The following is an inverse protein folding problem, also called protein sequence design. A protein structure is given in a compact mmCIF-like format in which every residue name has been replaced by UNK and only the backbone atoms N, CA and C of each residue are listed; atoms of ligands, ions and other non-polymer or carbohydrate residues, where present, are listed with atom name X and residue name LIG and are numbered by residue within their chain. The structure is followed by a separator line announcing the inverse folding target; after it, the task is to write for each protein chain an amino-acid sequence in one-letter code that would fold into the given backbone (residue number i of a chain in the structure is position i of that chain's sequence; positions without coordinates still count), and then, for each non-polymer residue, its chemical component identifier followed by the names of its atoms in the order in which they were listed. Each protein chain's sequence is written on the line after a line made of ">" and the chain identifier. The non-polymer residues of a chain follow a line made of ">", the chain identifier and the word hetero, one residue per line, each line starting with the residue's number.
data_IF_463650903509
#
_entry.id   IF_463650903509
#
_cell.length_a   1.000
_cell.length_b   1.000
_cell.length_c   1.000
_cell.angle_alpha   90.00
_cell.angle_beta   90.00
_cell.angle_gamma   90.00
#
_symmetry.space_group_name_H-M   'P 1'
#
loop_
_entity.id
_entity.type
_entity.pdbx_description
1 polymer ?
#
# COMPACT_ATOMS: atom_id res chain seq x y z
N UNK A 1 -0.39 3.47 -38.58
CA UNK A 1 0.23 4.21 -37.80
C UNK A 1 0.61 3.84 -36.56
N UNK A 2 -0.33 3.98 -35.74
CA UNK A 2 -0.16 3.70 -33.99
C UNK A 2 0.40 2.03 -34.14
N UNK A 3 -0.23 1.19 -34.47
CA UNK A 3 0.12 0.03 -34.43
C UNK A 3 1.57 -0.44 -34.75
N UNK A 4 2.06 0.20 -35.73
CA UNK A 4 3.89 0.11 -35.97
C UNK A 4 4.17 0.94 -35.01
N UNK A 5 4.03 1.97 -34.51
CA UNK A 5 4.58 2.71 -33.43
C UNK A 5 4.79 1.86 -31.71
N UNK A 6 3.54 1.58 -31.35
CA UNK A 6 3.16 0.59 -30.34
C UNK A 6 4.02 -0.86 -30.59
N UNK A 7 4.63 -1.41 -31.55
CA UNK A 7 5.55 -2.32 -31.61
C UNK A 7 6.90 -2.11 -31.62
N UNK A 8 7.04 -0.48 -32.25
CA UNK A 8 8.97 -0.62 -31.79
C UNK A 8 8.78 -0.05 -30.80
N UNK A 9 7.79 1.11 -29.42
CA UNK A 9 8.00 1.18 -28.36
C UNK A 9 8.50 0.13 -27.59
N UNK A 10 7.43 -1.19 -27.86
CA UNK A 10 7.64 -2.41 -26.98
C UNK A 10 9.18 -3.07 -27.41
N UNK A 11 9.86 -2.68 -28.55
CA UNK A 11 10.88 -3.59 -28.67
C UNK A 11 12.05 -2.81 -28.29
N UNK A 12 11.84 -1.53 -27.80
CA UNK A 12 12.65 -0.85 -27.64
C UNK A 12 12.67 -0.51 -25.69
N UNK A 13 11.23 -0.49 -24.85
CA UNK A 13 11.16 -0.80 -23.75
C UNK A 13 11.69 -2.16 -22.99
N UNK A 14 12.67 -1.99 -21.86
CA UNK A 14 12.58 -2.71 -20.74
C UNK A 14 11.95 -2.26 -19.47
N UNK A 15 11.39 -1.62 -19.85
CA UNK A 15 10.75 -0.96 -18.43
C UNK A 15 8.87 -1.67 -18.07
N UNK A 16 9.16 -2.93 -17.28
CA UNK A 16 7.83 -3.50 -16.67
C UNK A 16 6.24 -2.78 -17.23
N UNK A 17 6.19 -1.53 -16.20
CA UNK A 17 5.12 -0.75 -15.84
C UNK A 17 4.99 -0.38 -17.50
N UNK A 18 5.80 0.42 -18.37
CA UNK A 18 5.34 0.82 -19.80
C UNK A 18 4.55 -0.57 -20.42
N UNK A 19 5.57 -1.88 -20.04
CA UNK A 19 5.06 -2.83 -21.32
C UNK A 19 3.68 -3.49 -20.53
N UNK A 20 3.17 -3.38 -19.70
CA UNK A 20 1.63 -3.62 -19.04
C UNK A 20 0.74 -2.74 -19.16
N UNK A 21 1.19 -0.88 -19.51
CA UNK A 21 0.37 -0.52 -20.05
C UNK A 21 0.04 -0.20 -21.39
N UNK A 22 1.00 -0.60 -22.14
CA UNK A 22 0.81 -0.83 -23.62
C UNK A 22 -0.36 -2.40 -23.87
N UNK A 23 -0.09 -3.05 -22.82
CA UNK A 23 -1.15 -4.13 -23.34
C UNK A 23 -2.40 -3.89 -22.80
N UNK A 24 -2.75 -3.00 -21.49
CA UNK A 24 -4.09 -2.22 -21.73
C UNK A 24 -4.35 -1.05 -22.84
N UNK A 25 -3.80 -0.48 -23.08
CA UNK A 25 -3.73 0.43 -24.21
C UNK A 25 -4.48 -0.72 -25.40
N UNK A 26 -3.55 -1.32 -26.12
CA UNK A 26 -3.68 -2.20 -27.07
C UNK A 26 -5.27 -2.98 -26.62
N UNK A 27 -5.54 -3.58 -25.46
CA UNK A 27 -6.60 -4.02 -25.36
C UNK A 27 -8.28 -3.16 -25.53
N UNK A 28 -7.52 -1.82 -25.03
CA UNK A 28 -8.88 -1.23 -25.30
C UNK A 28 -9.10 -0.67 -26.89
N UNK A 29 -8.11 -0.79 -27.64
CA UNK A 29 -7.79 -0.44 -29.13
C UNK A 29 -8.14 -1.45 -30.18
N UNK A 30 -8.63 -2.63 -29.55
CA UNK A 30 -8.88 -4.19 -29.89
C UNK A 30 -7.29 -4.11 -31.26
N UNK A 31 -6.30 -4.35 -30.28
CA UNK A 31 -4.89 -4.15 -31.46
C UNK A 31 -4.62 -6.04 -31.07
N UNK A 32 -4.91 -6.81 -31.43
CA UNK A 32 -4.35 -8.29 -30.59
C UNK A 32 -3.29 -8.76 -30.70
N UNK A 33 -2.93 -8.49 -31.84
CA UNK A 33 -1.74 -8.60 -32.46
C UNK A 33 -0.33 -8.07 -31.50
N UNK A 34 -0.41 -6.68 -31.61
CA UNK A 34 0.13 -5.70 -30.64
C UNK A 34 0.21 -6.78 -28.84
N UNK A 35 -1.21 -7.06 -28.14
CA UNK A 35 -1.32 -7.95 -26.94
C UNK A 35 -0.37 -8.88 -27.07
N UNK A 36 -0.25 -9.77 -27.83
CA UNK A 36 0.40 -11.24 -27.98
C UNK A 36 1.69 -10.60 -27.95
N UNK A 37 2.49 -9.66 -28.46
CA UNK A 37 3.62 -9.26 -28.65
C UNK A 37 4.37 -8.34 -27.22
N UNK A 38 3.30 -7.93 -26.76
CA UNK A 38 3.18 -7.18 -25.37
C UNK A 38 3.49 -8.24 -24.33
N UNK A 39 2.79 -9.43 -24.16
CA UNK A 39 2.48 -10.54 -23.21
C UNK A 39 3.73 -11.31 -23.32
N UNK A 40 4.71 -11.70 -24.72
CA UNK A 40 5.59 -11.80 -24.52
C UNK A 40 7.18 -11.56 -24.32
N UNK A 41 6.66 -10.06 -24.85
CA UNK A 41 7.85 -8.86 -24.28
C UNK A 41 7.60 -8.93 -22.50
N UNK A 42 6.92 -8.61 -22.25
CA UNK A 42 6.90 -9.19 -20.42
C UNK A 42 7.48 -9.83 -19.67
N UNK A 43 6.68 -11.16 -20.20
CA UNK A 43 7.47 -12.39 -19.88
C UNK A 43 8.78 -11.88 -20.41
N UNK A 44 9.59 -11.92 -21.10
CA UNK A 44 11.13 -12.36 -20.97
C UNK A 44 11.45 -11.02 -19.89
N UNK A 45 11.08 -10.01 -20.19
CA UNK A 45 11.59 -8.44 -19.37
C UNK A 45 11.28 -9.04 -18.01
N UNK A 46 10.16 -9.79 -17.59
CA UNK A 46 10.07 -10.39 -15.83
C UNK A 46 11.48 -11.74 -15.82
N UNK A 47 11.47 -12.20 -16.41
CA UNK A 47 12.26 -13.46 -15.87
C UNK A 47 13.69 -12.73 -15.61
N UNK A 48 14.30 -11.55 -15.99
CA UNK A 48 15.35 -10.79 -15.69
C UNK A 48 15.56 -9.73 -14.41
N UNK A 49 13.99 -9.16 -14.37
CA UNK A 49 13.42 -8.02 -13.06
C UNK A 49 14.10 -8.77 -11.99
N UNK A 50 15.03 -7.68 -11.38
CA UNK A 50 15.44 -8.33 -9.75
C UNK A 50 14.82 -7.57 -9.03
N UNK A 51 14.52 -6.18 -9.46
CA UNK A 51 14.11 -5.32 -7.99
C UNK A 51 12.75 -5.01 -8.02
N UNK A 52 11.90 -5.45 -6.90
CA UNK A 52 11.01 -5.67 -6.17
C UNK A 52 9.87 -4.07 -6.43
N UNK A 53 10.57 -2.83 -6.75
CA UNK A 53 10.12 -1.69 -6.81
C UNK A 53 9.11 -1.69 -8.48
N UNK A 54 9.95 -2.13 -9.11
CA UNK A 54 9.97 -1.97 -10.55
C UNK A 54 8.82 -3.32 -10.53
N UNK A 55 8.24 -4.58 -10.10
CA UNK A 55 7.86 -5.67 -10.13
C UNK A 55 6.65 -4.70 -9.51
N UNK A 56 6.71 -4.22 -8.30
CA UNK A 56 5.27 -3.12 -7.76
C UNK A 56 4.32 -1.85 -9.04
N UNK A 57 5.42 -1.86 -9.32
CA UNK A 57 4.51 -0.49 -10.34
C UNK A 57 4.32 -1.16 -11.68
N UNK A 58 4.39 -1.87 -11.69
CA UNK A 58 3.76 -2.97 -13.29
C UNK A 58 2.12 -4.01 -12.37
N UNK A 59 2.17 -4.77 -11.34
CA UNK A 59 1.27 -5.41 -10.99
C UNK A 59 0.35 -4.59 -10.38
N UNK A 60 -0.38 -3.46 -10.76
CA UNK A 60 -1.41 -2.68 -10.74
C UNK A 60 -2.35 -2.96 -11.89
N UNK A 61 -1.16 -2.60 -13.20
CA UNK A 61 -1.93 -2.78 -14.57
C UNK A 61 -2.19 -3.91 -14.79
N UNK A 62 -1.18 -4.83 -14.47
CA UNK A 62 -1.43 -6.99 -14.60
C UNK A 62 -2.85 -7.24 -14.38
N UNK A 63 -3.37 -6.90 -13.04
CA UNK A 63 -4.13 -6.95 -12.12
C UNK A 63 -5.45 -6.86 -12.53
N UNK A 64 -5.80 -5.02 -13.14
CA UNK A 64 -6.59 -4.81 -14.12
C UNK A 64 -6.72 -5.51 -15.65
N UNK A 65 -5.82 -5.98 -15.77
CA UNK A 65 -5.99 -6.60 -17.11
C UNK A 65 -6.57 -7.87 -17.54
N UNK A 66 -5.97 -8.60 -15.67
CA UNK A 66 -6.55 -9.86 -15.83
C UNK A 66 -8.49 -9.75 -15.38
N UNK A 67 -8.02 -8.90 -14.34
CA UNK A 67 -10.23 -8.84 -13.86
C UNK A 67 -10.71 -8.21 -15.27
N UNK A 68 -10.69 -7.56 -15.99
CA UNK A 68 -11.67 -6.71 -16.73
C UNK A 68 -11.34 -6.49 -18.41
N UNK A 69 -9.59 -7.30 -18.70
CA UNK A 69 -9.49 -7.29 -20.07
C UNK A 69 -9.75 -8.16 -20.79
N UNK A 70 -10.39 -7.94 -22.12
CA UNK A 70 -10.66 -9.34 -22.80
C UNK A 70 -9.96 -9.53 -23.72
N UNK A 71 -8.77 -10.78 -22.70
CA UNK A 71 -7.70 -10.92 -23.03
C UNK A 71 -7.66 -13.11 -23.54
N UNK A 72 -7.43 -13.03 -25.12
CA UNK A 72 -7.42 -14.22 -25.04
C UNK A 72 -6.92 -15.48 -24.35
N UNK A 73 -7.89 -16.77 -23.80
CA UNK A 73 -7.26 -17.73 -22.77
C UNK A 73 -6.04 -18.31 -22.65
N UNK A 74 -5.09 -18.20 -23.90
CA UNK A 74 -3.81 -18.53 -24.11
C UNK A 74 -2.86 -17.65 -23.07
N UNK A 75 -3.34 -16.29 -23.33
CA UNK A 75 -2.49 -15.25 -23.04
C UNK A 75 -2.94 -14.51 -21.06
N UNK A 76 -3.91 -15.07 -21.03
CA UNK A 76 -4.72 -14.84 -19.25
C UNK A 76 -4.07 -16.08 -18.77
N UNK A 77 -3.97 -17.15 -18.86
CA UNK A 77 -2.84 -18.09 -18.71
C UNK A 77 -1.11 -17.67 -18.26
N UNK A 78 -0.62 -17.07 -19.58
CA UNK A 78 0.67 -16.42 -19.38
C UNK A 78 0.70 -15.74 -18.54
N UNK A 79 -0.28 -14.53 -18.68
CA UNK A 79 -0.28 -13.06 -17.20
C UNK A 79 -0.55 -13.64 -16.08
N UNK A 80 -0.93 -14.64 -16.05
CA UNK A 80 -1.60 -15.14 -14.22
C UNK A 80 -0.19 -15.55 -14.31
N UNK A 81 0.39 -16.34 -14.54
CA UNK A 81 1.88 -17.02 -14.00
C UNK A 81 2.63 -16.09 -13.60
N UNK A 82 2.93 -15.05 -14.83
CA UNK A 82 3.64 -13.61 -14.55
C UNK A 82 3.31 -12.78 -13.38
N UNK A 83 2.23 -12.55 -13.25
CA UNK A 83 1.89 -12.01 -11.41
C UNK A 83 2.03 -13.31 -10.58
N UNK A 84 2.19 -14.72 -10.47
CA UNK A 84 2.26 -15.55 -9.60
C UNK A 84 3.80 -15.19 -9.47
N UNK A 85 4.45 -15.02 -10.31
CA UNK A 85 5.91 -14.68 -10.40
C UNK A 85 6.13 -13.46 -9.27
N UNK A 86 5.62 -12.42 -10.18
CA UNK A 86 5.45 -11.02 -9.23
C UNK A 86 5.23 -11.19 -7.84
N UNK A 87 3.92 -11.79 -7.38
CA UNK A 87 3.43 -11.82 -6.32
C UNK A 87 4.59 -12.30 -5.52
N UNK A 88 5.10 -13.28 -5.85
CA UNK A 88 5.91 -14.45 -5.35
C UNK A 88 7.21 -13.24 -4.72
N UNK A 89 7.93 -12.76 -5.65
CA UNK A 89 9.27 -12.31 -5.78
C UNK A 89 8.99 -11.42 -5.04
N UNK A 90 8.00 -10.11 -5.00
CA UNK A 90 7.23 -9.37 -4.04
C UNK A 90 7.50 -9.53 -2.95
N UNK A 91 6.51 -9.97 -2.44
CA UNK A 91 6.48 -11.12 -1.21
C UNK A 91 7.44 -11.03 -0.43
N UNK A 92 8.51 -12.02 -1.12
CA UNK A 92 10.16 -12.53 -0.69
C UNK A 92 10.89 -11.12 -0.49
N UNK A 93 10.78 -10.01 -1.59
CA UNK A 93 11.92 -9.18 -1.47
C UNK A 93 11.30 -7.67 -0.58
N UNK A 94 10.36 -7.42 -0.52
CA UNK A 94 9.48 -6.08 0.04
C UNK A 94 10.27 -5.88 1.67
N UNK A 95 10.36 -6.95 2.24
CA UNK A 95 11.00 -6.71 3.67
C UNK A 95 12.32 -5.72 3.64
N UNK A 96 13.22 -6.21 2.69
CA UNK A 96 14.93 -6.06 2.61
C UNK A 96 14.54 -4.55 1.47
N UNK A 97 13.54 -4.43 0.75
CA UNK A 97 13.22 -3.61 0.08
C UNK A 97 12.70 -1.83 0.92
N UNK A 98 12.06 -2.27 1.95
CA UNK A 98 11.16 -1.43 3.11
C UNK A 98 12.05 -1.04 3.88
N UNK A 99 13.43 -1.42 4.32
CA UNK A 99 14.49 -1.39 5.57
C UNK A 99 15.01 -0.23 5.57
N UNK A 100 15.16 0.81 6.27
CA UNK A 100 16.09 1.94 6.95
C UNK A 100 15.96 2.72 5.49
N UNK A 101 14.64 2.91 5.09
CA UNK A 101 14.41 4.35 3.99
C UNK A 101 13.90 5.43 4.91
N UNK A 102 14.43 6.45 4.39
CA UNK A 102 14.24 8.21 4.88
C UNK A 102 12.71 8.30 4.41
N UNK A 103 12.19 9.34 4.58
CA UNK A 103 11.05 10.08 5.01
C UNK A 103 9.95 10.02 3.11
N UNK A 104 10.93 10.94 2.11
CA UNK A 104 10.54 10.49 0.63
C UNK A 104 10.35 9.22 -0.18
N UNK A 105 11.14 8.14 0.57
CA UNK A 105 11.30 6.90 -0.24
C UNK A 105 10.44 6.21 0.74
N UNK A 106 10.28 6.23 1.76
CA UNK A 106 8.68 5.86 2.49
C UNK A 106 7.75 6.17 1.96
N UNK A 107 7.27 7.17 1.93
CA UNK A 107 6.00 8.19 0.96
C UNK A 107 5.88 7.05 -0.50
N UNK A 108 7.19 7.14 -0.94
CA UNK A 108 7.16 6.51 -2.22
C UNK A 108 6.56 5.02 -2.72
N UNK A 109 7.38 4.22 -1.18
CA UNK A 109 6.97 2.86 -1.36
C UNK A 109 5.55 2.92 -0.68
N UNK A 110 5.29 4.06 0.25
CA UNK A 110 3.55 3.34 0.56
C UNK A 110 2.52 3.31 -0.54
N UNK A 111 2.99 4.20 -1.49
CA UNK A 111 1.96 4.44 -2.72
C UNK A 111 1.98 3.78 -3.39
N UNK A 112 3.21 2.36 -3.63
CA UNK A 112 3.21 1.33 -4.14
C UNK A 112 2.27 0.12 -3.52
N UNK A 113 2.69 -0.21 -2.08
CA UNK A 113 2.27 -1.02 -1.59
C UNK A 113 0.81 -1.13 -1.21
N UNK A 114 -0.02 0.06 -1.02
CA UNK A 114 -1.32 0.96 -1.33
C UNK A 114 -1.67 -0.21 -2.74
N UNK A 115 -1.03 0.83 -3.84
CA UNK A 115 -1.53 -0.09 -5.13
C UNK A 115 -1.54 -1.09 -5.22
N UNK A 116 -0.37 -2.27 -4.65
CA UNK A 116 -0.27 -3.18 -4.62
C UNK A 116 -1.16 -4.32 -3.83
N UNK A 117 -1.78 -3.50 -3.15
CA UNK A 117 -2.56 -4.10 -2.10
C UNK A 117 -3.92 -3.86 -2.51
N UNK A 118 -4.13 -2.60 -3.37
CA UNK A 118 -5.69 -2.72 -3.68
C UNK A 118 -5.82 -3.61 -4.72
N UNK A 119 -5.09 -3.80 -5.66
CA UNK A 119 -5.09 -4.48 -6.87
C UNK A 119 -5.14 -6.34 -6.67
N UNK A 120 -4.15 -6.62 -5.23
CA UNK A 120 -4.24 -7.98 -4.65
C UNK A 120 -5.66 -8.18 -4.27
N UNK A 121 -6.05 -7.34 -3.49
CA UNK A 121 -8.08 -7.52 -2.97
C UNK A 121 -8.66 -7.06 -4.40
N UNK A 122 -8.75 -6.95 -4.99
CA UNK A 122 -9.24 -6.42 -6.42
C UNK A 122 -9.67 -7.82 -7.52
N UNK A 123 -8.46 -8.40 -7.18
CA UNK A 123 -8.46 -10.05 -7.60
C UNK A 123 -9.00 -10.90 -6.99
N UNK A 124 -8.92 -11.13 -5.31
CA UNK A 124 -9.33 -12.12 -4.42
C UNK A 124 -9.14 -13.34 -4.66
N UNK A 125 -8.05 -14.05 -5.11
CA UNK A 125 -7.05 -15.24 -5.53
C UNK A 125 -6.23 -14.89 -4.46
N UNK A 126 -6.58 -16.45 -3.88
CA UNK A 126 -6.05 -16.90 -2.51
C UNK A 126 -4.39 -17.21 -2.73
N UNK A 127 -3.94 -17.57 -4.10
CA UNK A 127 -2.75 -17.63 -4.39
C UNK A 127 -1.66 -16.42 -4.32
N UNK A 128 -2.48 -15.10 -4.56
CA UNK A 128 -1.98 -13.59 -4.54
C UNK A 128 -1.97 -13.48 -3.19
N UNK A 129 -2.88 -13.19 -2.38
CA UNK A 129 -3.68 -12.45 -1.22
C UNK A 129 -3.06 -13.39 0.09
N UNK A 130 -2.50 -14.75 0.10
CA UNK A 130 -1.69 -15.25 1.41
C UNK A 130 -0.47 -15.13 1.27
N UNK A 131 0.55 -15.16 0.24
CA UNK A 131 1.70 -14.56 0.25
C UNK A 131 1.74 -13.04 0.67
N UNK A 132 0.79 -12.23 0.06
CA UNK A 132 1.08 -10.72 0.31
C UNK A 132 0.47 -10.13 1.34
N UNK A 133 -0.72 -11.42 2.50
CA UNK A 133 -0.58 -10.72 3.82
C UNK A 133 0.62 -11.03 4.85
N UNK A 134 1.29 -12.52 4.36
CA UNK A 134 2.45 -12.78 5.32
C UNK A 134 3.59 -11.68 4.93
N UNK A 135 3.63 -10.89 3.99
CA UNK A 135 4.58 -10.10 3.52
C UNK A 135 4.37 -9.05 4.63
N UNK A 136 3.08 -8.66 4.47
CA UNK A 136 2.53 -7.23 5.78
C UNK A 136 2.90 -7.60 6.77
N UNK A 137 2.25 -8.38 7.02
CA UNK A 137 2.43 -8.95 8.62
C UNK A 137 4.12 -9.14 9.07
N UNK A 138 4.83 -9.62 7.99
CA UNK A 138 6.59 -9.39 8.53
C UNK A 138 6.54 -8.22 8.47
N UNK A 139 6.37 -7.32 7.42
CA UNK A 139 6.80 -5.59 7.46
C UNK A 139 6.08 -5.13 8.91
N UNK A 140 4.89 -5.56 9.59
CA UNK A 140 4.74 -4.46 10.72
C UNK A 140 5.41 -5.34 11.89
N UNK A 141 5.80 -6.33 11.52
CA UNK A 141 6.79 -6.51 12.87
C UNK A 141 8.32 -6.25 12.68
N UNK A 142 8.46 -5.94 11.38
CA UNK A 142 10.13 -5.56 11.04
C UNK A 142 10.81 -4.06 11.66
N UNK A 143 11.81 -4.76 12.47
CA UNK A 143 12.53 -3.43 13.07
C UNK A 143 13.33 -2.58 12.15
N UNK A 144 13.13 -1.64 12.06
CA UNK A 144 13.73 -0.57 11.32
C UNK A 144 13.25 0.03 10.09
N UNK A 145 11.39 -0.64 9.92
CA UNK A 145 11.16 -0.15 9.38
C UNK A 145 10.37 1.27 9.42
N UNK A 146 10.04 2.17 8.12
CA UNK A 146 9.75 3.08 9.11
C UNK A 146 8.09 3.59 9.10
N UNK A 147 8.51 4.11 10.54
CA UNK A 147 6.85 4.45 11.41
C UNK A 147 5.41 4.48 10.15
N UNK A 148 5.81 5.60 8.72
CA UNK A 148 4.84 5.30 8.05
C UNK A 148 4.21 4.22 7.36
N UNK A 149 5.23 3.40 7.03
CA UNK A 149 4.94 1.93 6.45
C UNK A 149 4.12 0.98 7.68
N UNK A 150 5.41 1.30 8.66
CA UNK A 150 4.33 0.09 9.86
C UNK A 150 3.04 0.65 10.50
N UNK A 151 2.79 2.26 10.57
CA UNK A 151 1.56 2.23 10.83
C UNK A 151 0.07 1.87 9.59
N UNK A 152 0.29 2.17 8.38
CA UNK A 152 -0.33 1.64 7.13
C UNK A 152 -0.18 -0.14 7.49
N UNK A 153 0.85 -0.89 7.66
CA UNK A 153 0.22 -2.49 7.70
C UNK A 153 -0.42 -2.88 9.01
N UNK A 154 -0.17 -2.01 9.51
CA UNK A 154 -0.80 -2.16 11.37
C UNK A 154 -2.45 -2.12 10.63
N UNK A 155 -2.67 -0.95 10.31
CA UNK A 155 -3.90 -0.76 9.71
C UNK A 155 -4.71 -1.42 8.97
N UNK A 156 -3.76 -2.15 7.54
CA UNK A 156 -4.35 -2.83 6.70
C UNK A 156 -4.62 -4.38 7.26
N UNK A 157 -3.67 -4.85 8.49
CA UNK A 157 -3.77 -6.07 9.07
C UNK A 157 -5.54 -6.34 10.02
N UNK A 158 -5.30 -4.98 10.95
CA UNK A 158 -6.71 -4.64 11.40
C UNK A 158 -8.10 -4.35 10.94
N UNK A 159 -8.07 -3.99 9.61
CA UNK A 159 -9.27 -3.72 8.65
C UNK A 159 -9.56 -5.23 8.24
N UNK A 160 -8.83 -6.33 8.08
CA UNK A 160 -8.45 -7.34 7.30
C UNK A 160 -9.02 -8.61 8.49
N UNK A 161 -9.45 -8.05 9.80
CA UNK A 161 -9.30 -8.96 10.94
C UNK A 161 -7.71 -9.60 11.44
N UNK A 162 -7.03 -9.53 10.53
CA UNK A 162 -6.31 -10.25 10.87
C UNK A 162 -4.93 -10.20 11.91
N UNK A 163 -5.48 -8.80 12.45
CA UNK A 163 -4.71 -8.17 13.94
C UNK A 163 -6.08 -7.78 14.55
N UNK A 164 -6.14 -8.15 15.88
CA UNK A 164 -7.38 -7.90 16.85
C UNK A 164 -7.01 -6.64 17.03
N UNK A 165 -7.95 -6.27 17.57
CA UNK A 165 -8.00 -4.22 18.36
C UNK A 165 -7.39 -4.31 19.19
N UNK A 166 -6.34 -5.10 20.29
CA UNK A 166 -6.10 -5.36 21.29
C UNK A 166 -4.40 -5.26 21.28
N UNK A 167 -4.23 -6.32 20.00
CA UNK A 167 -2.72 -6.23 19.23
C UNK A 167 -2.41 -5.02 18.86
N UNK A 168 -3.77 -4.23 18.17
CA UNK A 168 -3.25 -3.27 17.25
C UNK A 168 -3.36 -1.96 18.44
N UNK A 169 -3.95 -1.89 19.39
CA UNK A 169 -3.62 -0.92 20.58
C UNK A 169 -2.05 -1.13 20.88
N UNK A 170 -1.50 -2.89 21.37
CA UNK A 170 -0.32 -2.45 21.96
C UNK A 170 0.38 -2.22 20.92
N UNK A 171 0.43 -1.99 19.62
CA UNK A 171 1.65 -1.93 18.61
C UNK A 171 1.20 0.07 18.80
N UNK A 172 0.35 0.28 19.00
CA UNK A 172 -0.04 1.70 19.07
C UNK A 172 0.58 2.41 20.53
N UNK A 173 0.35 1.92 21.15
CA UNK A 173 1.35 2.10 22.68
C UNK A 173 2.36 2.14 22.43
N UNK A 174 3.32 0.96 21.97
CA UNK A 174 4.70 1.08 21.52
C UNK A 174 5.02 2.30 20.35
N UNK A 175 4.06 2.61 19.59
CA UNK A 175 4.84 3.33 18.45
C UNK A 175 4.81 4.81 18.95
N UNK A 176 4.06 4.89 19.94
CA UNK A 176 3.73 6.22 20.33
C UNK A 176 4.45 6.68 21.72
N UNK A 177 5.04 5.62 22.56
CA UNK A 177 5.71 5.88 23.79
C UNK A 177 6.62 6.95 23.67
N UNK A 178 6.75 7.28 24.60
CA UNK A 178 8.02 8.78 24.77
C UNK A 178 9.31 8.22 25.26
N UNK A 179 9.61 7.08 24.58
CA UNK A 179 10.91 6.92 24.99
C UNK A 179 10.93 7.03 23.16
N UNK A 180 11.00 7.11 22.23
CA UNK A 180 11.43 7.16 20.96
C UNK A 180 10.91 8.53 20.42
N UNK A 181 11.59 8.70 18.81
CA UNK A 181 11.38 10.11 18.01
C UNK A 181 9.96 10.22 18.05
N UNK A 182 9.23 11.78 18.53
CA UNK A 182 8.16 12.43 18.34
C UNK A 182 8.21 12.35 16.88
N UNK A 183 8.83 12.41 15.98
CA UNK A 183 8.75 12.42 14.24
C UNK A 183 8.29 11.04 13.93
N UNK A 184 8.74 9.57 14.59
CA UNK A 184 8.60 8.39 14.27
C UNK A 184 7.31 8.40 14.71
N UNK A 185 6.90 8.57 15.69
CA UNK A 185 5.21 8.44 16.16
C UNK A 185 4.33 9.41 15.31
N UNK A 186 4.39 10.14 15.01
CA UNK A 186 4.03 11.42 14.22
C UNK A 186 3.94 10.63 12.60
N UNK A 187 4.84 9.94 12.22
CA UNK A 187 4.85 9.41 11.01
C UNK A 187 3.97 7.67 10.88
N UNK A 188 4.09 6.74 12.24
CA UNK A 188 3.21 5.55 12.49
C UNK A 188 2.23 6.28 12.49
N UNK A 189 1.65 7.42 13.47
CA UNK A 189 0.24 7.64 13.39
C UNK A 189 -0.41 7.94 11.79
N UNK A 190 0.23 9.07 11.37
CA UNK A 190 0.13 8.96 9.56
C UNK A 190 0.02 8.18 8.94
N UNK A 191 0.86 6.70 9.19
CA UNK A 191 0.32 5.59 8.25
C UNK A 191 -0.68 4.69 8.75
N UNK A 192 -1.20 4.91 9.78
CA UNK A 192 -2.55 4.26 10.34
C UNK A 192 -3.68 5.33 10.30
N UNK A 193 -3.56 6.57 10.08
CA UNK A 193 -4.98 7.23 9.71
C UNK A 193 -4.99 7.37 8.39
N UNK A 194 -4.11 7.06 7.20
CA UNK A 194 -3.88 7.21 5.98
C UNK A 194 -5.37 6.84 5.44
N UNK A 195 -6.27 7.71 4.39
CA UNK A 195 -7.28 7.28 3.53
C UNK A 195 -8.64 7.65 4.07
N UNK A 196 -8.72 7.69 5.35
CA UNK A 196 -10.04 7.69 5.81
C UNK A 196 -10.23 7.74 7.50
N UNK A 197 -10.32 8.91 8.19
CA UNK A 197 -10.57 9.35 9.60
C UNK A 197 -11.60 8.82 10.30
N UNK A 198 -12.68 8.01 9.94
CA UNK A 198 -13.50 6.96 9.44
C UNK A 198 -13.61 6.34 10.83
N UNK A 199 -11.99 5.52 11.22
CA UNK A 199 -11.90 4.66 12.03
C UNK A 199 -11.71 5.44 13.55
N UNK A 200 -11.09 6.72 14.01
CA UNK A 200 -11.35 7.21 15.02
C UNK A 200 -12.73 7.28 15.25
N UNK A 201 -13.93 7.31 14.59
CA UNK A 201 -15.13 7.74 14.67
C UNK A 201 -16.01 6.58 15.11
N UNK A 202 -15.53 5.35 14.63
CA UNK A 202 -16.62 4.41 14.98
C UNK A 202 -15.43 3.26 15.55
N UNK A 203 -14.09 2.68 15.96
CA UNK A 203 -13.58 2.32 16.85
C UNK A 203 -12.96 3.19 17.85
N UNK A 204 -13.83 3.16 19.08
CA UNK A 204 -13.67 3.60 20.42
C UNK A 204 -12.32 2.76 21.20
N UNK A 205 -11.66 1.76 20.54
CA UNK A 205 -10.35 1.42 21.02
C UNK A 205 -9.00 2.26 20.73
N UNK A 206 -9.63 2.41 19.55
CA UNK A 206 -8.27 3.47 18.36
C UNK A 206 -8.78 4.89 19.23
N UNK A 207 -9.50 5.21 19.43
CA UNK A 207 -10.18 6.35 19.36
C UNK A 207 -9.35 7.02 20.80
N UNK A 208 -9.79 5.92 21.88
CA UNK A 208 -8.88 5.61 22.96
C UNK A 208 -7.73 5.92 23.72
N UNK A 209 -6.98 5.15 22.42
CA UNK A 209 -5.19 5.26 22.78
C UNK A 209 -4.91 6.51 21.67
N UNK A 210 -5.63 7.06 20.99
CA UNK A 210 -5.33 8.61 20.75
C UNK A 210 -4.84 9.61 21.58
N UNK A 211 -6.20 9.56 21.90
CA UNK A 211 -6.45 10.64 23.10
C UNK A 211 -5.37 10.24 24.22
N UNK A 212 -5.42 9.43 24.75
CA UNK A 212 -4.78 9.14 25.69
C UNK A 212 -2.92 9.37 25.46
N UNK A 213 -2.66 8.78 24.10
CA UNK A 213 -1.61 9.41 24.38
C UNK A 213 -0.87 11.08 23.57
N UNK A 214 -2.13 11.63 22.94
CA UNK A 214 -2.07 13.33 23.24
C UNK A 214 -2.34 13.86 24.67
N UNK A 215 -2.83 12.97 25.34
CA UNK A 215 -3.18 13.98 26.62
C UNK A 215 -1.99 13.26 27.40
N UNK A 216 -1.06 12.22 27.28
CA UNK A 216 -0.16 11.79 28.07
C UNK A 216 1.38 12.85 27.03
N UNK A 217 1.07 13.19 26.71
CA UNK A 217 2.34 14.05 25.79
C UNK A 217 2.79 15.56 26.88
N UNK A 218 3.85 15.46 26.82
CA UNK A 218 5.03 16.43 27.63
C UNK A 218 4.61 18.06 26.86
N UNK A 219 4.31 19.14 27.18
CA UNK A 219 4.36 20.38 26.27
C UNK A 219 5.33 20.75 25.39
N UNK A 220 6.75 20.37 25.55
CA UNK A 220 8.04 19.94 24.26
C UNK A 220 7.71 19.11 23.50
N UNK A 221 7.38 18.21 23.73
CA UNK A 221 6.89 16.89 22.78
C UNK A 221 5.39 16.92 22.18
N UNK A 222 4.50 17.76 22.50
CA UNK A 222 3.55 18.09 21.99
C UNK A 222 3.20 19.62 20.93
N UNK A 223 3.83 20.36 21.25
CA UNK A 223 4.86 21.05 20.49
C UNK A 223 5.41 20.64 19.14
N UNK A 224 5.99 19.70 19.38
CA UNK A 224 6.87 18.93 18.10
C UNK A 224 6.41 18.64 17.45
N UNK A 225 5.24 17.40 18.17
CA UNK A 225 3.99 16.04 16.82
C UNK A 225 2.56 17.08 16.39
N UNK A 226 2.40 18.47 17.04
CA UNK A 226 1.13 18.85 16.63
C UNK A 226 1.36 19.51 15.39
N UNK A 227 2.03 20.16 14.72
CA UNK A 227 2.19 20.20 13.54
C UNK A 227 1.92 18.89 12.45
N UNK A 228 2.69 17.88 12.92
CA UNK A 228 2.06 16.51 11.98
C UNK A 228 1.03 16.22 12.21
N UNK A 229 0.30 15.65 13.57
CA UNK A 229 -0.75 15.65 13.65
C UNK A 229 -1.59 16.52 13.10
N UNK A 230 -1.30 17.56 13.14
CA UNK A 230 -2.36 18.67 12.81
C UNK A 230 -2.86 18.37 10.75
N UNK A 231 -1.39 18.04 10.46
CA UNK A 231 -1.32 17.84 8.79
C UNK A 231 -2.14 16.19 8.83
N UNK A 232 -2.05 15.43 9.21
CA UNK A 232 -2.05 13.85 9.12
C UNK A 232 -3.85 14.52 9.15
N UNK A 233 -4.28 15.14 10.12
CA UNK A 233 -6.25 15.34 10.08
C UNK A 233 -6.58 16.47 9.41
N UNK A 234 -5.51 17.09 8.65
CA UNK A 234 -5.83 18.12 7.47
C UNK A 234 -6.25 17.35 6.25
N UNK A 235 -6.09 16.49 6.36
CA UNK A 235 -5.92 14.96 4.86
C UNK A 235 -7.58 14.60 4.90
N UNK A 236 -8.23 14.58 5.85
CA UNK A 236 -9.84 14.09 6.19
C UNK A 236 -10.65 15.01 5.83
N UNK A 237 -11.56 14.70 5.44
CA UNK A 237 -13.06 15.10 4.66
C UNK A 237 -13.88 16.06 5.99
N UNK A 238 -14.04 16.86 5.23
CA UNK A 238 -15.00 17.97 6.25
C UNK A 238 -15.41 17.40 7.31
N UNK A 239 -17.22 16.28 7.04
CA UNK A 239 -17.61 15.33 7.67
C UNK A 239 -16.77 14.66 8.12
N UNK A 240 -16.00 14.00 8.21
CA UNK A 240 -15.10 13.53 9.54
C UNK A 240 -14.49 14.17 10.53
N UNK A 241 -13.74 15.15 9.92
CA UNK A 241 -13.75 16.31 10.87
C UNK A 241 -14.27 17.01 11.79
N UNK A 242 -15.98 17.14 11.49
CA UNK A 242 -16.85 17.40 12.26
C UNK A 242 -17.11 16.11 12.78
N UNK A 243 -17.66 15.10 12.69
CA UNK A 243 -17.79 13.74 13.30
C UNK A 243 -17.19 13.33 14.58
N UNK A 244 -15.62 13.93 13.95
CA UNK A 244 -14.28 13.70 15.39
C UNK A 244 -14.79 14.69 16.62
N UNK A 245 -15.22 15.87 16.06
CA UNK A 245 -14.71 17.48 16.68
C UNK A 245 -16.15 17.24 17.50
N UNK A 246 -17.31 16.72 16.96
CA UNK A 246 -18.55 16.48 18.09
C UNK A 246 -18.57 15.13 19.29
N UNK A 247 -17.81 14.14 18.76
CA UNK A 247 -17.04 12.92 19.88
C UNK A 247 -16.30 13.75 20.75
N UNK A 248 -15.43 14.65 20.63
CA UNK A 248 -14.46 14.64 21.67
C UNK A 248 -15.69 16.32 22.43
N UNK A 249 -16.36 16.93 22.01
CA UNK A 249 -17.57 17.88 22.83
C UNK A 249 -18.20 16.98 23.21
N UNK A 250 -18.25 15.42 23.03
CA UNK A 250 -19.46 14.44 24.06
C UNK A 250 -18.99 14.29 25.12
N UNK A 251 -17.71 14.29 25.06
CA UNK A 251 -16.47 13.64 26.35
C UNK A 251 -16.56 12.31 26.30
N UNK A 252 -15.70 11.39 27.28
CA UNK A 252 -15.37 9.93 27.76
C UNK A 252 -17.20 9.53 27.97
N UNK A 253 -17.35 8.88 26.90
CA UNK A 253 -18.41 8.01 27.15
C UNK A 253 -18.78 6.75 28.28
N UNK A 254 -19.71 7.28 29.07
CA UNK A 254 -19.27 6.42 30.41
C UNK A 254 -19.49 5.30 30.57
#
# INVERSE_FOLDING_TARGET
>A
ATTGYLFEQLRQSSHLAQIAATIDQALLADLPAVVDFAVQRLQAEAAVAGDVTTLMTALPTLARVLRYGNVRATDVVLLEQILDGFVTRIAIGLPAACYSLDDDAAEAMLTKVEACHDALMLLQEDSYVTPWWEAIARLADQVGLHGLLAGKCCRLLLNAERLSGEAAANRFHFALSTAGQPEEAAAWLRGMLRGSGLLLVYDERIWSVVDQWLVGLSEEHFLNVLPLVRRTFADFAFGERRMMGEKVKAGPQP
#
